data_IF_253173483794
#
_entry.id   IF_253173483794
#
_cell.length_a   1.000
_cell.length_b   1.000
_cell.length_c   1.000
_cell.angle_alpha   90.00
_cell.angle_beta   90.00
_cell.angle_gamma   90.00
#
_symmetry.space_group_name_H-M   'P 1'
#
loop_
_entity.id
_entity.type
_entity.pdbx_description
1 polymer ?
#
# COMPACT_ATOMS: atom_id res chain seq x y z
N UNK A 1 3.01 2.68 8.62
CA UNK A 1 2.42 1.43 8.67
C UNK A 1 2.08 0.50 7.63
N UNK A 2 1.59 -0.75 7.68
CA UNK A 2 0.87 -1.65 6.57
C UNK A 2 -0.25 -0.57 6.05
N UNK A 3 -1.51 -0.43 6.83
CA UNK A 3 -2.30 0.49 6.30
C UNK A 3 -2.14 1.88 5.83
N UNK A 4 -1.02 2.23 5.79
CA UNK A 4 -0.62 3.52 5.29
C UNK A 4 -0.55 3.15 3.62
N UNK A 5 0.98 2.25 3.53
CA UNK A 5 1.02 1.70 2.68
C UNK A 5 -0.06 1.55 1.54
N UNK A 6 -0.92 0.45 1.99
CA UNK A 6 -2.35 0.29 1.49
C UNK A 6 -2.82 1.90 0.87
N UNK A 7 -2.97 2.36 1.36
CA UNK A 7 -3.82 3.77 1.30
C UNK A 7 -3.15 4.41 -0.11
N UNK A 8 -1.61 4.64 0.58
CA UNK A 8 -0.94 5.32 -0.41
C UNK A 8 -1.02 4.85 -2.14
N UNK A 9 -0.89 3.04 -2.28
CA UNK A 9 -0.96 2.22 -3.15
C UNK A 9 -2.20 2.61 -3.87
N UNK A 10 -3.29 2.63 -2.86
CA UNK A 10 -4.69 2.84 -3.94
C UNK A 10 -5.02 4.19 -4.55
N UNK A 11 -3.94 5.54 -3.67
CA UNK A 11 -4.28 6.35 -4.26
C UNK A 11 -3.56 6.71 -6.02
N UNK A 12 -2.11 6.30 -5.55
CA UNK A 12 -1.51 5.86 -7.02
C UNK A 12 -1.12 4.84 -7.39
N UNK A 13 -2.83 3.80 -7.96
CA UNK A 13 -2.85 3.12 -8.38
C UNK A 13 -2.24 2.58 -9.95
N UNK A 14 -3.00 3.59 -10.65
CA UNK A 14 -2.09 3.44 -11.76
C UNK A 14 -0.79 3.77 -12.20
N UNK A 15 0.27 3.97 -10.81
CA UNK A 15 1.65 4.13 -10.90
C UNK A 15 1.98 2.89 -10.73
N UNK A 16 1.17 2.56 -9.55
CA UNK A 16 1.63 1.24 -9.13
C UNK A 16 0.87 -0.07 -9.76
N UNK A 17 0.29 0.13 -10.00
CA UNK A 17 -0.28 -1.04 -11.40
C UNK A 17 0.90 -1.34 -12.83
N UNK A 18 1.27 -0.03 -12.89
CA UNK A 18 2.19 0.31 -14.27
C UNK A 18 3.56 -0.18 -13.84
N UNK A 19 3.95 -0.39 -12.59
CA UNK A 19 5.22 -1.25 -11.80
C UNK A 19 5.40 -1.98 -11.87
N UNK A 20 3.98 -3.14 -11.68
CA UNK A 20 3.69 -4.51 -11.56
C UNK A 20 3.61 -4.80 -12.97
N UNK A 21 2.99 -4.30 -14.02
CA UNK A 21 3.43 -4.67 -15.43
C UNK A 21 4.76 -4.65 -16.08
N UNK A 22 5.51 -3.92 -15.17
CA UNK A 22 6.64 -3.56 -15.51
C UNK A 22 7.55 -3.95 -15.38
N UNK A 23 6.95 -5.52 -14.54
CA UNK A 23 8.34 -6.16 -13.59
C UNK A 23 8.54 -7.79 -14.81
N UNK A 24 9.23 -7.80 -14.30
CA UNK A 24 9.58 -9.60 -14.84
C UNK A 24 9.12 -10.62 -13.89
N UNK A 25 9.25 -10.82 -12.28
CA UNK A 25 8.93 -11.52 -11.80
C UNK A 25 7.59 -10.78 -10.51
N UNK A 26 7.04 -11.93 -9.94
CA UNK A 26 6.72 -11.18 -8.33
C UNK A 26 7.46 -10.50 -7.00
N UNK A 27 8.80 -11.02 -7.19
CA UNK A 27 9.71 -10.67 -6.32
C UNK A 27 10.70 -9.49 -6.97
N UNK A 28 10.31 -8.93 -7.88
CA UNK A 28 10.81 -7.87 -8.66
C UNK A 28 10.18 -6.52 -8.58
N UNK A 29 8.54 -7.14 -8.60
CA UNK A 29 7.45 -6.52 -8.71
C UNK A 29 7.21 -5.57 -7.05
N UNK A 30 7.58 -6.75 -6.26
CA UNK A 30 8.08 -6.77 -4.57
C UNK A 30 8.74 -5.40 -4.19
N UNK A 31 9.63 -5.99 -4.79
CA UNK A 31 10.93 -4.71 -4.46
C UNK A 31 10.65 -3.07 -5.11
N UNK A 32 10.19 -3.16 -6.64
CA UNK A 32 9.95 -2.01 -7.03
C UNK A 32 8.74 -1.51 -6.81
N UNK A 33 7.54 -1.63 -6.40
CA UNK A 33 6.82 -1.21 -5.65
C UNK A 33 6.86 -0.83 -3.74
N UNK A 34 8.05 -1.06 -3.62
CA UNK A 34 8.66 -0.59 -1.98
C UNK A 34 9.45 -0.16 -2.06
N UNK A 35 10.04 0.63 -3.26
CA UNK A 35 10.87 1.51 -3.87
C UNK A 35 9.54 3.04 -4.52
N UNK A 36 8.95 2.64 -4.99
CA UNK A 36 8.12 3.51 -5.41
C UNK A 36 7.13 4.23 -3.97
N UNK A 37 6.77 3.48 -3.41
CA UNK A 37 5.96 3.89 -2.18
C UNK A 37 6.93 4.24 -1.10
N UNK A 38 8.20 3.68 -0.72
CA UNK A 38 8.83 4.00 0.15
C UNK A 38 8.58 3.49 1.45
N UNK A 39 8.50 2.21 0.95
CA UNK A 39 7.96 1.27 2.13
C UNK A 39 8.85 -0.14 1.86
N UNK A 40 9.16 -0.62 3.04
CA UNK A 40 9.86 -2.10 3.00
C UNK A 40 9.15 -3.25 2.59
N UNK A 41 9.94 -4.25 2.52
CA UNK A 41 9.18 -5.26 1.90
C UNK A 41 8.21 -6.27 2.15
N UNK A 42 7.25 -5.91 3.46
CA UNK A 42 6.84 -7.07 3.87
C UNK A 42 5.40 -5.78 3.37
N UNK A 43 5.54 -4.90 3.67
CA UNK A 43 4.12 -3.58 3.13
C UNK A 43 4.17 -3.64 1.88
N UNK A 44 5.40 -4.01 0.41
CA UNK A 44 4.96 -4.21 -0.63
C UNK A 44 4.39 -5.29 -1.04
N UNK A 45 4.71 -6.75 0.06
CA UNK A 45 3.84 -7.91 -0.45
C UNK A 45 2.19 -7.63 -0.22
N UNK A 46 2.12 -7.00 1.48
CA UNK A 46 0.92 -6.60 1.54
C UNK A 46 -0.19 -5.42 0.48
N UNK A 47 0.93 -4.80 -0.79
CA UNK A 47 0.31 -3.93 -1.57
C UNK A 47 -0.13 -5.04 -2.81
N UNK A 48 0.52 -5.90 -2.76
CA UNK A 48 0.51 -7.12 -4.36
C UNK A 48 -0.44 -7.71 -3.91
N UNK A 49 -0.92 -8.16 -2.69
CA UNK A 49 -2.16 -8.99 -2.04
C UNK A 49 -3.57 -8.10 -2.50
N UNK A 50 -3.12 -6.53 -2.80
CA UNK A 50 -4.36 -6.01 -2.61
C UNK A 50 -5.38 -7.04 -3.53
N UNK A 51 -6.48 -6.96 -3.06
CA UNK A 51 -7.73 -7.44 -4.16
C UNK A 51 -8.78 -5.99 -4.93
N UNK A 52 -9.35 -6.35 -6.12
CA UNK A 52 -9.72 -5.31 -6.31
C UNK A 52 -10.70 -4.89 -5.96
N UNK A 53 -11.84 -5.73 -5.13
CA UNK A 53 -12.55 -4.85 -4.37
C UNK A 53 -12.36 -4.14 -2.68
N UNK A 54 -11.30 -4.09 -3.12
CA UNK A 54 -10.56 -3.17 -1.70
C UNK A 54 -10.41 -1.38 -2.50
N UNK A 55 -10.27 -1.47 -3.70
CA UNK A 55 -10.19 -0.23 -4.18
C UNK A 55 -11.87 0.57 -4.53
N UNK A 56 -13.10 -0.39 -4.01
CA UNK A 56 -14.70 0.37 -4.07
C UNK A 56 -14.05 1.91 -3.20
N UNK A 57 -14.63 2.24 -3.07
CA UNK A 57 -14.95 3.70 -2.25
C UNK A 57 -15.12 3.87 -0.69
N UNK A 58 -16.21 2.62 -0.60
CA UNK A 58 -15.84 2.59 0.63
C UNK A 58 -15.14 1.74 1.49
N UNK A 59 -14.88 0.50 1.26
CA UNK A 59 -14.04 -0.26 1.51
C UNK A 59 -12.13 0.74 1.60
N UNK A 60 -11.68 1.44 0.17
CA UNK A 60 -11.07 2.55 0.72
C UNK A 60 -10.96 3.57 1.80
N UNK A 61 -12.57 3.72 2.14
CA UNK A 61 -12.34 4.86 3.78
C UNK A 61 -12.22 4.62 4.45
N UNK A 62 -13.06 3.35 4.58
CA UNK A 62 -12.68 2.26 6.26
C UNK A 62 -11.08 1.78 5.93
N UNK A 63 -10.20 1.48 5.22
CA UNK A 63 -8.79 1.26 5.07
C UNK A 63 -8.28 2.66 6.02
N UNK A 64 -8.57 3.78 4.96
CA UNK A 64 -7.95 5.14 5.36
C UNK A 64 -8.32 5.52 6.76
N UNK A 65 -10.00 5.20 7.36
CA UNK A 65 -9.87 6.04 8.69
C UNK A 65 -9.14 4.88 9.83
N UNK A 66 -9.32 3.72 9.30
CA UNK A 66 -8.69 2.93 10.46
C UNK A 66 -7.04 3.72 10.37
N UNK A 67 -5.89 3.84 9.22
CA UNK A 67 -4.99 4.16 9.32
C UNK A 67 -5.19 5.33 10.20
N UNK A 68 -5.24 6.41 10.11
CA UNK A 68 -5.68 7.56 11.32
C UNK A 68 -5.82 7.07 12.21
N UNK A 69 -6.86 6.43 12.75
CA UNK A 69 -7.81 5.84 14.16
C UNK A 69 -6.16 5.23 14.75
N UNK A 70 -4.91 4.51 14.19
CA UNK A 70 -3.81 3.84 14.35
C UNK A 70 -2.54 5.16 14.48
N UNK A 71 -2.59 5.93 13.56
CA UNK A 71 -1.75 7.00 13.69
C UNK A 71 -1.50 7.97 14.75
N UNK A 72 -2.91 8.20 15.24
CA UNK A 72 -3.42 8.93 16.55
C UNK A 72 -3.14 8.13 17.54
N UNK A 73 -3.40 6.87 17.79
CA UNK A 73 -3.09 6.10 19.10
C UNK A 73 -1.48 5.86 19.16
N UNK A 74 -1.02 6.02 18.04
CA UNK A 74 0.99 5.85 18.45
C UNK A 74 1.30 7.29 19.29
N UNK A 75 2.14 7.62 20.41
CA UNK A 75 2.73 8.51 20.74
C UNK A 75 3.60 8.64 19.83
N UNK A 76 4.10 9.95 19.17
CA UNK A 76 5.11 10.99 18.87
C UNK A 76 6.36 9.96 19.69
N UNK A 77 6.61 8.90 18.37
CA UNK A 77 8.12 8.78 19.23
C UNK A 77 9.13 9.53 19.45
N UNK A 78 9.50 9.80 20.38
CA UNK A 78 10.90 10.29 20.91
C UNK A 78 11.81 9.13 20.91
#
# INVERSE_FOLDING_TARGET
>A
MILEALVQAMDRRDEVFQVIDDSEDVDEAIRRVGQLLGVGELASRFVLDLQVRRFTRDQRQAIASRAEELRSRLPDGH
#
